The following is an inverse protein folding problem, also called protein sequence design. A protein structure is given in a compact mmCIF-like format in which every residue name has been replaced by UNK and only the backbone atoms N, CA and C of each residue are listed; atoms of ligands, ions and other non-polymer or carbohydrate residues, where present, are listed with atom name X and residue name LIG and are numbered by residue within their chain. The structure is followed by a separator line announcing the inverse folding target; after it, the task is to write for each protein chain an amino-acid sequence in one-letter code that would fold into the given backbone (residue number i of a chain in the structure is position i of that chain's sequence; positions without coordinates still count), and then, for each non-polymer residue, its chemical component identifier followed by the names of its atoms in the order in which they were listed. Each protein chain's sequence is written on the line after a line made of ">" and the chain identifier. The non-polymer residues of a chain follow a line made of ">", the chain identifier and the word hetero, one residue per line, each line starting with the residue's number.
data_IF_152061601093
#
_entry.id   IF_152061601093
#
_cell.length_a   1.000
_cell.length_b   1.000
_cell.length_c   1.000
_cell.angle_alpha   90.00
_cell.angle_beta   90.00
_cell.angle_gamma   90.00
#
_symmetry.space_group_name_H-M   'P 1'
#
loop_
_entity.id
_entity.type
_entity.pdbx_description
1 polymer ?
#
# COMPACT_ATOMS: atom_id res chain seq x y z
N UNK A 1 -16.76 15.92 6.53
CA UNK A 1 -17.43 14.47 6.83
C UNK A 1 -17.40 14.40 8.38
N UNK A 2 -18.74 13.83 9.21
CA UNK A 2 -18.78 13.91 10.74
C UNK A 2 -18.25 12.21 10.76
N UNK A 3 -18.42 11.50 9.84
CA UNK A 3 -17.55 10.08 10.32
C UNK A 3 -16.81 9.33 9.38
N UNK A 4 -15.76 9.16 9.70
CA UNK A 4 -14.29 8.40 8.88
C UNK A 4 -14.60 7.08 9.35
N UNK A 5 -13.74 5.75 8.89
CA UNK A 5 -13.38 4.36 9.20
C UNK A 5 -12.09 4.02 9.58
N UNK A 6 -11.88 3.64 10.34
CA UNK A 6 -10.27 3.13 10.84
C UNK A 6 -10.07 1.98 10.11
N UNK A 7 -9.07 1.87 9.22
CA UNK A 7 -8.96 0.41 8.87
C UNK A 7 -7.99 -0.53 9.82
N UNK A 8 -7.36 0.04 10.87
CA UNK A 8 -7.09 -1.12 11.82
C UNK A 8 -8.07 -1.48 13.18
N UNK A 9 -9.03 -0.61 13.16
CA UNK A 9 -9.63 -1.25 14.09
C UNK A 9 -10.86 -1.77 13.57
N UNK A 10 -11.09 -1.74 12.33
CA UNK A 10 -12.79 -2.05 11.37
C UNK A 10 -13.85 -1.66 11.76
N UNK A 11 -14.17 -0.07 12.31
CA UNK A 11 -14.91 0.42 13.27
C UNK A 11 -15.37 2.07 12.27
N UNK A 12 -16.36 1.94 12.25
CA UNK A 12 -16.87 3.37 12.17
C UNK A 12 -16.31 4.40 12.88
N UNK A 13 -15.80 5.74 13.28
CA UNK A 13 -15.09 6.47 14.23
C UNK A 13 -16.23 8.17 13.85
N UNK A 14 -16.16 8.45 15.12
CA UNK A 14 -17.13 9.77 14.92
C UNK A 14 -16.04 11.11 15.09
N UNK A 15 -15.82 12.19 14.29
CA UNK A 15 -15.09 13.03 14.12
C UNK A 15 -15.04 13.66 15.71
N UNK A 16 -15.91 13.87 16.53
CA UNK A 16 -15.71 14.24 18.03
C UNK A 16 -15.01 13.58 19.02
N UNK A 17 -15.19 12.06 18.85
CA UNK A 17 -14.21 11.44 19.33
C UNK A 17 -12.66 11.28 19.06
N UNK A 18 -12.53 12.01 18.28
CA UNK A 18 -11.23 11.95 17.48
C UNK A 18 -10.52 13.15 18.00
N UNK A 19 -8.81 13.00 18.20
CA UNK A 19 -8.05 14.38 18.46
C UNK A 19 -7.02 14.46 17.03
N UNK A 20 -6.37 15.55 17.07
CA UNK A 20 -5.69 15.76 16.00
C UNK A 20 -4.40 14.40 16.14
N UNK A 21 -4.06 14.02 14.64
CA UNK A 21 -3.41 12.91 14.29
C UNK A 21 -3.29 11.44 15.02
N UNK A 22 -5.08 11.47 15.21
CA UNK A 22 -5.96 9.65 15.55
C UNK A 22 -5.81 9.28 13.74
N UNK A 23 -5.61 10.21 12.94
CA UNK A 23 -6.52 9.79 11.48
C UNK A 23 -4.76 8.64 10.41
N UNK A 24 -4.39 9.65 11.36
CA UNK A 24 -2.54 9.08 11.42
C UNK A 24 -2.04 7.49 11.30
N UNK A 25 -2.54 7.96 12.59
CA UNK A 25 -2.02 6.90 14.04
C UNK A 25 -3.39 5.40 13.88
N UNK A 26 -4.38 5.41 13.96
CA UNK A 26 -5.79 4.73 13.23
C UNK A 26 -6.05 4.09 12.07
N UNK A 27 -4.85 5.30 10.89
CA UNK A 27 -5.01 4.94 9.52
C UNK A 27 -6.59 5.25 9.09
N UNK A 28 -7.01 6.34 9.73
CA UNK A 28 -8.86 6.68 9.44
C UNK A 28 -8.74 7.60 8.08
N UNK A 29 -9.83 7.05 7.17
CA UNK A 29 -9.95 7.00 6.09
C UNK A 29 -11.41 7.80 5.70
N UNK A 30 -11.69 8.06 4.63
CA UNK A 30 -13.09 8.41 3.99
C UNK A 30 -13.66 6.89 3.85
N UNK A 31 -15.35 6.26 4.66
CA UNK A 31 -15.74 5.36 4.36
C UNK A 31 -16.25 5.25 2.63
N UNK A 32 -16.49 6.22 2.03
CA UNK A 32 -16.70 6.24 0.68
C UNK A 32 -15.57 5.83 -0.15
N UNK A 33 -14.48 6.61 -0.61
CA UNK A 33 -13.25 6.64 -1.29
C UNK A 33 -12.16 5.82 -0.46
N UNK A 34 -11.96 5.63 0.79
CA UNK A 34 -10.70 4.96 1.45
C UNK A 34 -9.75 5.92 0.80
N UNK A 35 -9.78 7.36 0.89
CA UNK A 35 -8.36 7.74 0.55
C UNK A 35 -8.45 8.55 2.27
N UNK A 36 -6.99 8.80 2.46
CA UNK A 36 -6.79 9.63 3.97
C UNK A 36 -7.71 10.79 3.78
N UNK A 37 -7.82 11.20 5.72
CA UNK A 37 -8.49 12.27 5.81
C UNK A 37 -7.72 12.80 7.83
N UNK A 38 -8.02 14.04 7.67
CA UNK A 38 -7.65 14.30 8.94
C UNK A 38 -8.64 15.12 9.16
N UNK A 39 -8.23 15.40 10.65
CA UNK A 39 -8.97 16.05 11.94
C UNK A 39 -8.99 17.75 11.78
N UNK A 40 -10.35 17.85 11.92
CA UNK A 40 -10.55 19.88 11.63
C UNK A 40 -11.23 20.27 12.99
N UNK A 41 -11.36 21.10 13.38
CA UNK A 41 -11.61 21.81 14.78
C UNK A 41 -12.32 23.25 14.33
N UNK A 42 -13.31 23.61 14.60
CA UNK A 42 -14.00 24.79 14.27
C UNK A 42 -14.52 25.62 15.95
N UNK A 43 -14.24 26.29 16.49
CA UNK A 43 -14.86 27.20 16.82
C UNK A 43 -15.59 28.11 16.77
N UNK A 44 -17.04 27.72 17.07
CA UNK A 44 -18.21 28.97 16.30
C UNK A 44 -18.79 29.64 17.15
N UNK A 45 -19.25 30.43 17.62
CA UNK A 45 -20.15 31.37 18.76
C UNK A 45 -20.38 30.05 19.10
N UNK A 46 -19.62 29.39 20.45
CA UNK A 46 -19.20 29.10 21.73
C UNK A 46 -19.41 27.17 21.56
N UNK A 47 -19.79 26.53 20.12
CA UNK A 47 -19.47 25.48 20.19
C UNK A 47 -18.85 24.99 19.02
N UNK A 48 -18.24 24.16 19.67
CA UNK A 48 -16.79 23.27 18.65
C UNK A 48 -17.98 22.55 18.21
N UNK A 49 -17.43 22.68 16.24
CA UNK A 49 -17.56 21.76 15.33
C UNK A 49 -16.86 20.93 15.14
N UNK A 50 -17.00 19.63 15.11
CA UNK A 50 -15.62 18.43 14.54
C UNK A 50 -16.29 17.37 13.77
N UNK A 51 -15.21 17.93 12.43
CA UNK A 51 -15.51 17.19 11.27
C UNK A 51 -13.99 16.68 10.78
N UNK A 52 -14.45 15.39 9.56
CA UNK A 52 -13.15 15.07 8.99
C UNK A 52 -13.19 15.69 7.47
N UNK A 53 -11.91 16.43 6.87
CA UNK A 53 -11.55 16.49 5.57
C UNK A 53 -10.65 16.15 5.07
N UNK A 54 -10.99 15.67 3.56
CA UNK A 54 -9.85 15.06 2.69
C UNK A 54 -9.01 15.48 2.24
N UNK A 55 -7.35 15.41 2.57
CA UNK A 55 -6.31 15.97 1.93
C UNK A 55 -6.96 16.42 0.48
N UNK A 56 -5.73 17.40 -0.43
CA UNK A 56 -6.08 18.21 -1.75
C UNK A 56 -5.36 17.29 -2.51
N UNK A 57 -6.01 16.86 -2.67
CA UNK A 57 -6.00 15.67 -4.56
C UNK A 57 -5.25 16.57 -5.30
N UNK A 58 -4.01 16.00 -6.21
CA UNK A 58 -3.62 16.66 -6.48
C UNK A 58 -4.33 17.22 -8.30
N UNK A 59 -4.05 17.78 -8.94
CA UNK A 59 -5.70 18.25 -9.83
C UNK A 59 -6.09 17.32 -11.21
N UNK A 60 -5.00 15.97 -10.89
CA UNK A 60 -5.47 15.15 -12.25
C UNK A 60 -6.45 14.18 -11.01
N UNK A 61 -6.80 14.05 -10.29
CA UNK A 61 -7.83 12.70 -9.47
C UNK A 61 -8.49 13.40 -8.57
N UNK A 62 -9.79 14.27 -8.61
CA UNK A 62 -10.57 14.39 -8.11
C UNK A 62 -11.85 13.51 -8.35
N UNK A 63 -11.46 12.88 -7.28
CA UNK A 63 -12.54 11.59 -7.59
C UNK A 63 -13.92 11.78 -6.56
N UNK A 64 -15.20 11.87 -7.46
CA UNK A 64 -16.74 12.41 -6.82
C UNK A 64 -16.95 11.65 -6.09
N UNK A 65 -16.19 11.90 -5.06
CA UNK A 65 -16.39 11.59 -3.70
C UNK A 65 -17.55 12.47 -2.71
N UNK A 66 -19.25 11.62 -3.18
CA UNK A 66 -19.94 12.71 -2.26
C UNK A 66 -19.64 13.16 -0.94
N UNK A 67 -18.80 12.50 -0.07
CA UNK A 67 -18.49 13.24 1.20
C UNK A 67 -17.54 13.99 0.87
N UNK A 68 -16.99 14.57 -0.03
CA UNK A 68 -15.97 15.66 -0.18
C UNK A 68 -16.63 16.91 -0.11
N UNK A 69 -16.49 17.56 0.50
CA UNK A 69 -16.96 18.99 0.38
C UNK A 69 -16.53 19.65 -1.13
N UNK A 70 -17.58 19.82 -1.91
CA UNK A 70 -16.78 20.28 -3.63
C UNK A 70 -17.04 22.03 -3.54
N UNK A 71 -15.19 21.78 -3.86
CA UNK A 71 -15.24 23.47 -4.44
C UNK A 71 -15.28 24.32 -3.48
N UNK A 72 -14.38 24.01 -2.54
CA UNK A 72 -13.41 25.34 -1.36
C UNK A 72 -12.54 26.23 -2.06
N UNK A 73 -12.78 27.19 -2.24
CA UNK A 73 -12.23 28.49 -3.24
C UNK A 73 -10.59 28.04 -2.30
N UNK A 74 -9.55 29.15 -3.37
CA UNK A 74 -7.84 28.95 -2.78
C UNK A 74 -7.97 29.76 -1.22
N UNK A 75 -9.11 30.28 -1.30
CA UNK A 75 -8.81 31.48 0.22
C UNK A 75 -9.54 30.89 1.39
N UNK A 76 -10.63 29.85 1.08
CA UNK A 76 -10.65 28.57 2.47
C UNK A 76 -9.91 27.14 2.43
N UNK A 77 -9.16 27.00 1.21
CA UNK A 77 -7.98 26.06 1.47
C UNK A 77 -7.15 26.49 2.41
N UNK A 78 -6.52 27.60 1.92
CA UNK A 78 -5.41 28.17 2.64
C UNK A 78 -5.91 28.39 3.96
N UNK A 79 -7.23 28.44 4.31
CA UNK A 79 -7.62 28.40 6.29
C UNK A 79 -7.88 27.09 6.72
N UNK A 80 -8.38 26.11 5.72
CA UNK A 80 -8.26 24.89 6.12
C UNK A 80 -6.85 24.50 6.56
N UNK A 81 -6.02 24.68 5.45
CA UNK A 81 -4.22 23.82 5.71
C UNK A 81 -4.23 24.82 7.35
N UNK A 82 -4.13 25.93 7.09
CA UNK A 82 -4.16 26.77 8.14
C UNK A 82 -4.59 25.81 10.07
N UNK A 83 -6.06 25.25 9.81
CA UNK A 83 -6.57 24.67 11.14
C UNK A 83 -5.78 23.05 10.44
N UNK A 84 -5.03 22.76 9.63
CA UNK A 84 -4.95 21.28 9.64
C UNK A 84 -3.43 21.16 10.72
N UNK A 85 -3.11 21.94 11.28
CA UNK A 85 -2.23 22.40 12.40
C UNK A 85 -0.78 20.65 12.41
N UNK A 86 -0.52 20.65 11.17
CA UNK A 86 0.82 19.94 10.83
C UNK A 86 0.10 18.40 10.28
N UNK A 87 -0.76 18.05 10.20
CA UNK A 87 -1.66 17.11 9.83
C UNK A 87 -1.15 16.60 8.16
N UNK A 88 -0.04 16.10 8.03
CA UNK A 88 0.36 15.62 6.80
C UNK A 88 -0.07 14.72 5.79
N UNK A 89 -0.34 14.84 4.47
CA UNK A 89 -0.30 13.16 4.18
C UNK A 89 1.09 12.71 4.37
N UNK A 90 2.16 13.27 3.91
CA UNK A 90 3.22 12.42 3.99
C UNK A 90 3.19 12.29 5.54
N UNK A 91 2.85 12.47 6.87
CA UNK A 91 2.99 11.75 7.82
C UNK A 91 1.61 10.42 7.83
N UNK A 92 0.79 10.75 7.36
CA UNK A 92 -0.45 9.72 7.33
C UNK A 92 0.41 8.23 6.50
N UNK A 93 0.62 8.69 5.46
CA UNK A 93 1.33 7.71 4.44
C UNK A 93 2.48 7.26 5.06
N UNK A 94 3.55 7.66 5.85
CA UNK A 94 4.56 7.13 6.51
C UNK A 94 4.54 6.36 7.73
N UNK A 95 3.38 6.28 8.37
CA UNK A 95 3.19 5.11 8.89
C UNK A 95 2.97 4.00 8.36
N UNK A 96 2.10 3.52 7.87
CA UNK A 96 1.97 2.11 6.78
C UNK A 96 3.68 1.81 6.28
N UNK A 97 4.25 2.65 5.52
CA UNK A 97 5.81 2.74 5.33
C UNK A 97 6.50 2.29 6.17
N UNK A 98 6.15 2.80 7.30
CA UNK A 98 7.21 2.82 8.31
C UNK A 98 6.65 1.18 9.66
N UNK A 99 5.55 0.79 9.49
CA UNK A 99 5.11 -0.61 9.48
C UNK A 99 5.91 -1.45 9.09
N UNK A 100 5.82 -1.44 7.02
CA UNK A 100 6.50 -2.36 6.39
C UNK A 100 7.89 -2.92 6.66
N UNK A 101 8.46 -1.71 6.79
CA UNK A 101 10.25 -1.48 6.93
C UNK A 101 10.58 -1.94 8.34
N UNK A 102 9.72 -2.02 9.47
CA UNK A 102 9.91 -2.67 10.94
C UNK A 102 10.01 -4.09 10.40
N UNK A 103 8.80 -4.46 10.24
CA UNK A 103 8.30 -5.87 10.14
C UNK A 103 9.19 -6.50 9.61
N UNK A 104 9.94 -6.37 8.44
CA UNK A 104 10.53 -6.99 7.47
C UNK A 104 12.09 -6.98 7.68
N UNK A 105 12.57 -5.65 7.71
CA UNK A 105 13.81 -5.37 8.12
C UNK A 105 15.12 -4.76 9.25
N UNK A 106 13.37 -4.80 10.33
CA UNK A 106 13.39 -3.84 11.85
C UNK A 106 13.52 -2.60 11.62
N UNK A 107 13.45 -1.79 12.43
CA UNK A 107 13.57 -0.46 12.79
C UNK A 107 15.11 0.16 12.61
N UNK A 108 16.18 -0.52 12.54
CA UNK A 108 17.96 -0.24 12.18
C UNK A 108 18.22 0.02 10.72
N UNK A 109 17.27 -0.64 9.79
CA UNK A 109 17.38 -0.81 8.32
C UNK A 109 16.99 0.05 8.04
N UNK A 110 16.30 1.16 8.67
CA UNK A 110 14.90 2.04 7.84
C UNK A 110 15.76 3.04 6.77
N UNK A 111 16.74 3.50 6.95
CA UNK A 111 17.73 4.73 6.45
C UNK A 111 18.18 3.86 5.55
N UNK A 112 18.89 2.74 5.11
CA UNK A 112 18.92 1.93 3.94
C UNK A 112 18.14 1.41 3.03
N UNK A 113 16.95 0.86 3.35
CA UNK A 113 15.87 0.60 2.87
C UNK A 113 14.93 1.91 1.73
N UNK A 114 14.86 2.76 3.01
CA UNK A 114 14.25 4.36 2.11
C UNK A 114 15.53 4.86 0.69
N UNK A 115 16.53 4.26 1.23
CA UNK A 115 17.49 4.98 0.26
C UNK A 115 17.65 4.09 -0.67
N UNK A 116 17.15 2.90 -0.95
CA UNK A 116 17.16 1.76 -1.80
C UNK A 116 16.00 2.56 -2.50
N UNK A 117 14.32 2.30 -2.62
CA UNK A 117 13.30 2.36 -2.81
C UNK A 117 13.62 3.73 -3.46
N UNK A 118 14.14 5.08 -2.82
CA UNK A 118 13.79 5.94 -3.44
C UNK A 118 14.79 6.02 -4.89
N UNK A 119 15.59 5.12 -5.00
CA UNK A 119 16.11 4.55 -6.07
C UNK A 119 15.26 3.83 -7.27
N UNK A 120 14.42 3.34 -6.61
CA UNK A 120 13.23 2.32 -7.49
C UNK A 120 12.32 3.39 -8.09
N UNK A 121 12.04 3.94 -7.18
CA UNK A 121 11.01 5.17 -7.71
C UNK A 121 11.73 6.27 -8.60
N UNK A 122 12.68 6.60 -8.91
CA UNK A 122 13.37 7.64 -9.70
C UNK A 122 13.09 6.59 -10.87
N UNK A 123 13.66 5.54 -11.23
CA UNK A 123 13.30 4.74 -12.88
C UNK A 123 11.91 5.04 -13.14
N UNK A 124 11.96 5.29 -14.64
CA UNK A 124 11.19 5.44 -15.55
C UNK A 124 10.04 4.30 -15.77
N UNK A 125 10.82 3.27 -15.92
CA UNK A 125 10.34 1.87 -16.62
C UNK A 125 9.62 1.70 -15.39
N UNK A 126 9.88 1.27 -14.11
CA UNK A 126 8.98 1.14 -13.07
C UNK A 126 8.42 1.89 -12.70
N UNK A 127 8.15 3.20 -12.91
CA UNK A 127 7.23 3.94 -12.88
C UNK A 127 6.12 3.50 -13.94
N UNK A 128 6.27 3.10 -15.13
CA UNK A 128 5.46 3.05 -15.95
C UNK A 128 4.23 1.64 -15.83
N UNK A 129 5.61 0.61 -14.93
CA UNK A 129 4.81 -0.61 -14.65
C UNK A 129 4.19 -0.60 -13.26
N UNK A 130 4.45 0.17 -12.14
CA UNK A 130 3.46 0.79 -11.49
C UNK A 130 2.22 1.47 -11.74
N UNK A 131 2.21 1.99 -12.69
CA UNK A 131 1.04 2.82 -13.44
C UNK A 131 -0.05 1.98 -14.06
N UNK A 132 0.61 0.44 -14.71
CA UNK A 132 -0.42 -0.38 -14.97
C UNK A 132 -0.57 -1.13 -14.15
N UNK A 133 0.20 -1.53 -12.79
CA UNK A 133 -0.41 -2.38 -12.19
C UNK A 133 -0.90 -2.10 -11.20
N UNK A 134 -1.14 -1.05 -10.85
CA UNK A 134 -1.83 0.09 -9.74
C UNK A 134 -3.75 -0.18 -10.41
N UNK A 135 -3.23 0.20 -12.14
CA UNK A 135 -4.73 0.33 -12.28
C UNK A 135 -5.20 -1.02 -13.02
N UNK A 136 -4.93 -1.90 -13.30
CA UNK A 136 -4.82 -3.50 -13.06
C UNK A 136 -5.14 -4.01 -11.82
N UNK A 137 -4.57 -3.59 -10.34
CA UNK A 137 -5.54 -3.78 -9.19
C UNK A 137 -6.71 -3.06 -9.21
N UNK A 138 -6.87 -2.05 -9.41
CA UNK A 138 -8.02 -1.22 -9.31
C UNK A 138 -9.22 -1.83 -10.14
N UNK A 139 -9.13 -2.21 -10.97
CA UNK A 139 -9.71 -3.53 -12.06
C UNK A 139 -10.32 -5.06 -11.26
N UNK A 140 -9.41 -5.25 -10.31
CA UNK A 140 -9.59 -6.76 -10.19
C UNK A 140 -9.46 -7.04 -8.38
N UNK A 141 -9.45 -5.81 -7.77
CA UNK A 141 -9.02 -5.84 -6.21
C UNK A 141 -10.76 -5.71 -5.18
N UNK A 142 -11.67 -5.28 -5.97
CA UNK A 142 -13.13 -5.35 -5.12
C UNK A 142 -13.56 -6.48 -4.92
N UNK A 143 -13.55 -7.68 -5.64
CA UNK A 143 -14.00 -9.08 -5.11
C UNK A 143 -13.07 -10.47 -5.65
N UNK A 144 -12.82 -10.63 -4.43
CA UNK A 144 -12.12 -12.24 -4.54
C UNK A 144 -10.94 -13.01 -4.67
N UNK A 145 -9.99 -12.32 -5.78
CA UNK A 145 -8.47 -12.07 -5.85
C UNK A 145 -7.99 -12.18 -4.39
N UNK A 146 -8.42 -10.84 -3.18
CA UNK A 146 -7.48 -11.02 -2.44
C UNK A 146 -7.58 -12.44 -1.44
N UNK A 147 -8.62 -13.13 -1.36
CA UNK A 147 -8.59 -14.08 -0.30
C UNK A 147 -7.79 -15.31 -1.53
N UNK A 148 -7.78 -15.28 -2.70
CA UNK A 148 -6.91 -16.73 -3.00
C UNK A 148 -5.83 -16.38 -2.76
N UNK A 149 -5.03 -15.06 -2.65
CA UNK A 149 -3.73 -14.33 -2.49
C UNK A 149 -3.21 -14.49 -1.05
N UNK A 150 -4.65 -14.25 -0.04
CA UNK A 150 -4.02 -14.61 0.92
C UNK A 150 -4.36 -16.01 1.84
N UNK A 151 -4.87 -17.26 0.94
CA UNK A 151 -4.75 -18.44 1.02
C UNK A 151 -3.79 -18.96 1.03
N UNK A 152 -2.89 -18.60 -0.50
CA UNK A 152 -1.75 -19.09 -1.22
C UNK A 152 -0.52 -18.74 -0.03
N UNK A 153 -1.00 -17.41 0.70
CA UNK A 153 -0.01 -16.58 1.28
C UNK A 153 -0.31 -17.91 2.91
N UNK A 154 -1.12 -17.78 3.66
CA UNK A 154 -1.02 -18.32 4.48
C UNK A 154 -0.39 -20.36 4.32
N UNK A 155 -0.30 -20.85 3.46
CA UNK A 155 0.08 -22.34 2.76
C UNK A 155 1.48 -22.02 2.97
N UNK A 156 1.81 -20.90 2.66
CA UNK A 156 3.56 -20.78 2.73
C UNK A 156 4.75 -20.50 4.20
N UNK A 157 3.40 -19.95 4.63
CA UNK A 157 4.51 -19.06 6.12
C UNK A 157 3.50 -19.02 7.66
N UNK A 158 2.45 -20.31 7.19
CA UNK A 158 1.54 -20.65 8.33
C UNK A 158 0.57 -19.76 8.65
N UNK A 159 -0.57 -20.48 9.01
CA UNK A 159 -1.69 -19.26 9.86
C UNK A 159 -1.39 -18.50 11.23
N UNK A 160 -2.49 -17.68 11.18
CA UNK A 160 -2.74 -17.32 12.91
C UNK A 160 -3.18 -18.10 13.67
N UNK A 161 -2.91 -17.95 15.22
CA UNK A 161 -2.95 -19.03 15.71
C UNK A 161 -4.45 -19.23 16.36
N UNK A 162 -5.60 -18.38 15.15
CA UNK A 162 -6.86 -18.70 15.37
C UNK A 162 -7.74 -18.28 14.46
N UNK A 163 -8.47 -18.53 13.97
CA UNK A 163 -9.07 -18.19 13.08
C UNK A 163 -9.97 -16.78 13.03
N UNK A 164 -10.00 -16.70 14.42
CA UNK A 164 -10.84 -14.98 14.62
C UNK A 164 -9.43 -14.27 14.37
N UNK A 165 -7.99 -14.21 14.73
CA UNK A 165 -7.07 -13.79 14.62
C UNK A 165 -6.60 -13.48 12.85
N UNK A 166 -7.14 -14.56 12.27
CA UNK A 166 -7.03 -14.89 10.71
C UNK A 166 -8.04 -13.90 10.15
N UNK A 167 -9.10 -13.84 10.05
CA UNK A 167 -10.08 -13.04 9.64
C UNK A 167 -10.01 -11.41 9.57
N UNK A 168 -9.60 -10.91 11.17
CA UNK A 168 -9.25 -10.06 11.34
C UNK A 168 -7.78 -9.11 10.95
N UNK A 169 -7.00 -10.14 11.01
CA UNK A 169 -5.50 -9.87 9.96
C UNK A 169 -5.79 -9.75 8.45
N UNK A 170 -6.72 -10.63 7.55
CA UNK A 170 -7.49 -10.56 6.26
C UNK A 170 -7.88 -9.00 6.24
N UNK A 171 -8.78 -8.85 6.89
CA UNK A 171 -9.55 -7.24 7.08
C UNK A 171 -9.26 -6.51 7.18
N UNK A 172 -7.85 -6.36 7.80
CA UNK A 172 -7.48 -5.12 8.13
C UNK A 172 -6.21 -4.96 6.49
N UNK A 173 -5.96 -6.24 6.27
CA UNK A 173 -5.12 -6.20 5.20
C UNK A 173 -5.60 -5.75 3.80
N UNK A 174 -6.89 -5.75 3.64
CA UNK A 174 -7.88 -6.20 2.60
C UNK A 174 -7.92 -4.50 2.97
N UNK A 175 -8.37 -4.01 3.81
CA UNK A 175 -9.08 -2.64 4.01
C UNK A 175 -7.71 -1.59 3.25
N UNK A 176 -6.46 -2.12 4.03
CA UNK A 176 -5.29 -1.42 3.68
C UNK A 176 -4.56 -1.30 1.83
N UNK A 177 -5.47 -2.24 1.10
CA UNK A 177 -5.18 -2.81 -0.13
C UNK A 177 -6.03 -1.75 -0.48
N UNK A 178 -7.04 -1.53 -0.55
CA UNK A 178 -8.31 -1.15 -0.79
C UNK A 178 -8.19 0.75 -0.42
N UNK A 179 -7.59 0.71 0.59
CA UNK A 179 -6.78 2.16 0.56
C UNK A 179 -5.67 2.68 -0.31
N UNK A 180 -4.82 1.63 0.15
CA UNK A 180 -3.10 1.67 -1.45
C UNK A 180 -3.94 2.33 -2.68
N UNK A 181 -4.94 2.01 -3.31
CA UNK A 181 -5.59 2.25 -4.77
C UNK A 181 -6.10 3.48 -4.65
N UNK A 182 -6.10 4.33 -3.76
CA UNK A 182 -6.92 5.59 -4.03
C UNK A 182 -5.87 6.46 -4.48
N UNK A 183 -6.20 7.56 -4.90
CA UNK A 183 -5.54 8.68 -5.45
C UNK A 183 -4.61 8.99 -4.32
N UNK A 184 -4.67 9.64 -3.31
CA UNK A 184 -3.90 10.15 -2.35
C UNK A 184 -3.27 9.08 -1.13
N UNK A 185 -3.04 7.80 -1.49
CA UNK A 185 -2.39 6.65 -1.48
C UNK A 185 -1.50 6.44 -2.16
N UNK A 186 -1.19 6.74 -3.62
CA UNK A 186 0.06 6.62 -4.56
C UNK A 186 0.97 6.24 -4.03
N UNK A 187 1.67 7.52 -3.44
CA UNK A 187 3.25 7.29 -2.88
C UNK A 187 3.36 6.34 -1.76
N UNK A 188 2.25 5.74 -1.05
CA UNK A 188 2.40 4.46 -0.46
C UNK A 188 2.12 3.18 -1.45
N UNK A 189 1.56 3.32 -2.33
CA UNK A 189 1.39 1.95 -3.24
C UNK A 189 2.95 1.58 -3.71
N UNK A 190 3.35 2.83 -4.83
CA UNK A 190 4.77 2.86 -5.28
C UNK A 190 5.78 2.35 -4.10
N UNK A 191 5.67 3.06 -3.23
CA UNK A 191 6.62 2.81 -1.87
C UNK A 191 6.51 0.41 -1.82
N UNK A 192 5.59 0.34 -1.53
CA UNK A 192 5.08 -1.43 -1.45
C UNK A 192 5.60 -1.88 -2.74
N UNK A 193 4.81 -1.28 -4.06
CA UNK A 193 5.46 -2.09 -4.94
C UNK A 193 7.04 -2.29 -5.34
N UNK A 194 7.58 -1.74 -5.07
CA UNK A 194 9.17 -1.21 -4.92
C UNK A 194 9.80 -2.40 -3.45
N UNK A 195 9.33 -2.26 -2.67
CA UNK A 195 9.28 -3.40 -1.35
C UNK A 195 9.28 -4.80 -1.83
N UNK A 196 7.73 -4.95 -2.77
CA UNK A 196 7.89 -6.14 -3.23
C UNK A 196 8.76 -6.84 -4.30
N UNK A 197 9.05 -5.72 -5.14
CA UNK A 197 10.09 -6.29 -5.54
C UNK A 197 11.30 -6.83 -5.66
N UNK A 198 11.09 -5.88 -4.40
CA UNK A 198 13.16 -6.15 -3.60
C UNK A 198 12.84 -8.03 -2.93
N UNK A 199 11.92 -7.98 -2.36
CA UNK A 199 11.52 -9.24 -1.42
C UNK A 199 11.26 -10.32 -2.45
N UNK A 200 10.92 -9.91 -3.75
CA UNK A 200 10.88 -11.20 -5.02
C UNK A 200 12.32 -11.70 -5.44
N UNK A 201 13.12 -10.49 -5.79
CA UNK A 201 14.23 -10.78 -6.12
C UNK A 201 15.07 -11.46 -5.05
N UNK A 202 14.90 -10.94 -3.92
CA UNK A 202 15.84 -11.74 -2.47
C UNK A 202 15.61 -13.01 -2.92
N UNK A 203 14.19 -13.24 -3.10
CA UNK A 203 13.36 -14.74 -2.93
C UNK A 203 14.02 -15.89 -3.69
N UNK A 204 13.75 -15.58 -5.11
CA UNK A 204 14.24 -16.18 -6.29
C UNK A 204 15.73 -15.97 -6.86
N UNK A 205 16.47 -15.04 -5.69
CA UNK A 205 17.80 -15.21 -5.70
C UNK A 205 18.96 -16.34 -4.47
N UNK A 206 18.10 -16.26 -3.49
CA UNK A 206 17.98 -17.24 -2.52
C UNK A 206 17.76 -18.80 -3.28
N UNK A 207 16.61 -18.80 -3.50
CA UNK A 207 15.97 -19.99 -4.06
C UNK A 207 17.12 -20.50 -4.83
N UNK A 208 17.95 -19.74 -6.40
CA UNK A 208 18.78 -19.98 -7.51
C UNK A 208 20.20 -20.44 -6.42
N UNK A 209 21.05 -19.78 -5.53
CA UNK A 209 21.68 -20.11 -4.62
C UNK A 209 21.77 -21.46 -4.36
N UNK A 210 20.18 -21.75 -3.86
CA UNK A 210 19.88 -23.44 -3.23
C UNK A 210 20.22 -24.29 -4.75
N UNK A 211 19.91 -23.49 -6.03
CA UNK A 211 19.98 -24.68 -6.51
C UNK A 211 18.36 -25.42 -6.67
N UNK A 212 17.41 -24.71 -6.74
CA UNK A 212 15.95 -24.83 -6.16
C UNK A 212 15.48 -24.24 -7.35
N UNK A 213 16.30 -23.82 -8.56
CA UNK A 213 14.76 -22.77 -9.50
C UNK A 213 15.01 -23.59 -10.39
N UNK A 214 13.94 -23.52 -11.38
CA UNK A 214 13.57 -23.66 -12.67
C UNK A 214 14.28 -22.58 -13.87
N UNK A 215 13.84 -23.59 -14.92
CA UNK A 215 14.71 -22.28 -15.88
C UNK A 215 13.69 -21.51 -16.29
N UNK A 216 12.09 -21.27 -15.78
CA UNK A 216 11.58 -20.52 -15.66
C UNK A 216 10.98 -18.94 -15.24
N UNK A 217 11.81 -19.49 -13.66
CA UNK A 217 12.22 -18.77 -12.43
C UNK A 217 13.23 -18.25 -12.55
N UNK A 218 14.50 -18.94 -13.50
CA UNK A 218 15.61 -18.06 -13.62
C UNK A 218 15.04 -16.99 -14.52
N UNK A 219 14.27 -17.39 -15.28
CA UNK A 219 13.88 -16.40 -16.48
C UNK A 219 13.36 -15.00 -15.67
N UNK A 220 12.72 -15.47 -15.25
CA UNK A 220 12.02 -14.47 -14.29
C UNK A 220 12.59 -13.56 -13.19
N UNK A 221 13.47 -14.07 -12.64
CA UNK A 221 14.46 -13.22 -11.51
C UNK A 221 15.20 -12.54 -12.89
N UNK A 222 15.69 -12.85 -13.82
CA UNK A 222 16.51 -12.01 -14.86
C UNK A 222 16.27 -11.38 -14.95
N UNK A 223 14.30 -11.03 -15.66
CA UNK A 223 13.73 -9.90 -15.20
C UNK A 223 13.62 -8.82 -13.91
N UNK A 224 13.31 -9.15 -13.16
CA UNK A 224 13.59 -8.96 -11.92
C UNK A 224 14.74 -7.66 -11.73
N UNK A 225 15.81 -8.37 -12.12
CA UNK A 225 17.47 -8.06 -11.38
C UNK A 225 17.80 -6.88 -12.94
N UNK A 226 17.11 -6.97 -13.78
CA UNK A 226 17.19 -6.31 -14.80
C UNK A 226 16.43 -4.36 -14.92
N UNK A 227 15.39 -5.58 -13.88
CA UNK A 227 14.17 -4.00 -13.91
C UNK A 227 14.96 -3.14 -12.39
N UNK A 228 15.67 -3.71 -11.85
CA UNK A 228 15.93 -3.39 -10.55
C UNK A 228 16.95 -2.97 -10.52
N UNK A 229 18.46 -3.08 -11.20
CA UNK A 229 19.89 -2.88 -11.19
C UNK A 229 20.03 -2.37 -12.91
N UNK A 230 19.39 -2.56 -13.86
CA UNK A 230 19.40 -2.48 -15.33
C UNK A 230 19.88 -1.31 -15.42
N UNK A 231 20.25 -0.63 -16.19
CA UNK A 231 20.55 0.55 -17.05
C UNK A 231 18.84 0.66 -17.76
N UNK A 232 18.36 2.34 -17.50
CA UNK A 232 17.36 2.44 -18.63
C UNK A 232 17.02 1.82 -19.90
N UNK A 233 18.35 1.25 -20.64
CA UNK A 233 17.33 1.10 -21.89
C UNK A 233 17.59 -0.78 -21.76
N UNK A 234 18.30 -0.90 -20.63
CA UNK A 234 18.61 -2.57 -20.15
C UNK A 234 16.77 -3.09 -19.07
N UNK A 235 16.37 -2.63 -18.57
CA UNK A 235 15.03 -2.15 -17.90
C UNK A 235 14.19 -2.59 -19.24
N UNK A 236 14.45 -1.01 -20.06
CA UNK A 236 13.02 -1.09 -21.12
C UNK A 236 13.31 -2.54 -22.12
N UNK A 237 14.31 -2.95 -22.08
CA UNK A 237 14.34 -4.07 -23.08
C UNK A 237 13.97 -5.54 -22.44
N UNK A 238 14.37 -5.91 -21.14
CA UNK A 238 13.45 -6.51 -20.29
C UNK A 238 12.04 -6.62 -19.88
N UNK A 239 11.28 -5.40 -19.93
CA UNK A 239 9.79 -5.01 -20.38
C UNK A 239 9.36 -5.97 -21.47
N UNK A 240 10.10 -5.12 -22.68
CA UNK A 240 9.98 -5.38 -24.20
C UNK A 240 10.35 -7.32 -24.06
N UNK A 241 10.81 -7.68 -23.43
CA UNK A 241 10.92 -9.58 -23.82
C UNK A 241 9.91 -9.67 -23.18
N UNK A 242 9.70 -9.61 -21.53
CA UNK A 242 8.76 -10.05 -20.79
C UNK A 242 7.05 -10.31 -21.33
N UNK A 243 7.14 -9.39 -22.30
CA UNK A 243 5.99 -9.17 -22.92
C UNK A 243 5.70 -9.62 -24.00
N UNK A 244 6.54 -10.43 -24.63
CA UNK A 244 6.56 -11.24 -25.82
C UNK A 244 6.85 -12.94 -25.43
N UNK A 245 7.65 -12.82 -24.36
CA UNK A 245 8.18 -14.45 -24.09
C UNK A 245 6.89 -14.99 -22.79
N UNK A 246 6.28 -15.95 -23.42
CA UNK A 246 5.29 -16.77 -22.36
C UNK A 246 5.62 -17.81 -21.74
N UNK A 247 5.57 -17.70 -20.38
CA UNK A 247 5.91 -18.35 -19.16
C UNK A 247 4.29 -19.70 -19.66
N UNK A 248 5.21 -20.87 -19.34
CA UNK A 248 4.46 -21.94 -19.80
C UNK A 248 3.74 -23.34 -18.21
N UNK A 249 3.15 -24.18 -18.16
CA UNK A 249 3.02 -25.22 -17.71
C UNK A 249 3.68 -25.84 -16.96
N UNK A 250 4.33 -26.39 -15.89
CA UNK A 250 3.33 -26.17 -14.60
C UNK A 250 3.65 -24.74 -13.86
N UNK A 251 4.96 -23.90 -14.58
CA UNK A 251 5.18 -22.95 -13.67
C UNK A 251 4.21 -21.80 -13.84
N UNK A 252 3.39 -21.54 -14.36
CA UNK A 252 1.53 -20.93 -14.31
C UNK A 252 0.45 -22.34 -15.15
N UNK A 253 -0.38 -22.06 -14.68
CA UNK A 253 -1.44 -22.88 -14.59
C UNK A 253 -2.14 -22.66 -16.41
N UNK A 254 -2.11 -21.51 -17.06
CA UNK A 254 -2.84 -21.02 -18.07
C UNK A 254 -0.53 -20.47 -18.66
N UNK A 255 -1.00 -20.60 -19.91
CA UNK A 255 0.25 -19.79 -20.52
C UNK A 255 -0.32 -18.16 -20.74
N UNK A 256 0.85 -17.67 -20.12
CA UNK A 256 0.42 -15.92 -19.44
C UNK A 256 1.95 -15.34 -20.59
N UNK A 257 2.34 -14.13 -20.73
CA UNK A 257 3.18 -13.26 -21.00
C UNK A 257 4.21 -13.55 -19.62
N UNK A 258 5.50 -13.61 -19.63
CA UNK A 258 6.46 -12.99 -17.84
C UNK A 258 6.27 -12.01 -17.10
N UNK A 259 5.88 -10.62 -18.05
CA UNK A 259 5.18 -9.51 -17.49
C UNK A 259 4.30 -9.59 -16.82
N UNK A 260 3.48 -10.28 -17.30
CA UNK A 260 1.83 -10.66 -16.11
C UNK A 260 2.45 -11.64 -15.19
N UNK A 261 3.24 -12.44 -15.14
CA UNK A 261 3.29 -13.53 -13.99
C UNK A 261 4.47 -12.43 -13.47
N UNK A 262 5.17 -11.41 -13.23
CA UNK A 262 5.90 -10.86 -12.82
C UNK A 262 5.00 -9.82 -11.79
N UNK A 263 4.06 -8.96 -12.81
CA UNK A 263 3.07 -8.51 -11.81
C UNK A 263 2.35 -9.48 -10.99
N UNK A 264 1.95 -10.42 -11.26
CA UNK A 264 0.97 -11.66 -9.99
C UNK A 264 1.78 -11.90 -9.04
N UNK A 265 3.98 -12.08 -9.50
CA UNK A 265 4.39 -12.42 -8.24
C UNK A 265 4.37 -10.82 -7.36
N UNK A 266 4.83 -9.49 -7.71
CA UNK A 266 4.70 -8.12 -7.20
C UNK A 266 3.66 -8.60 -6.29
N UNK A 267 2.28 -8.57 -6.59
CA UNK A 267 1.09 -8.28 -6.14
C UNK A 267 1.13 -9.56 -4.96
N UNK A 268 1.50 -10.68 -4.99
CA UNK A 268 1.45 -11.55 -4.29
C UNK A 268 2.84 -11.21 -2.48
N UNK A 269 3.94 -11.31 -3.00
CA UNK A 269 4.21 -10.47 -2.11
C UNK A 269 3.92 -9.16 -1.19
N UNK A 270 3.35 -8.34 -2.08
CA UNK A 270 2.58 -7.18 -1.45
C UNK A 270 1.75 -7.32 -0.78
N UNK A 271 0.60 -8.35 -0.84
CA UNK A 271 -0.53 -9.09 -0.35
C UNK A 271 0.35 -9.34 0.98
N UNK A 272 1.14 -10.63 0.43
CA UNK A 272 1.75 -11.03 1.98
C UNK A 272 2.56 -9.89 2.68
N UNK A 273 2.95 -8.49 2.64
CA UNK A 273 3.46 -8.14 3.03
C UNK A 273 2.41 -7.07 4.16
N UNK A 274 1.24 -7.18 3.73
CA UNK A 274 0.32 -6.17 4.29
C UNK A 274 0.04 -7.80 5.30
N UNK A 275 -0.48 -8.54 5.21
CA UNK A 275 -0.55 -9.85 6.03
C UNK A 275 0.33 -10.17 7.22
N UNK A 276 1.43 -9.91 6.67
CA UNK A 276 2.31 -9.88 7.77
C UNK A 276 2.49 -8.93 8.55
N UNK A 277 1.74 -7.34 8.57
CA UNK A 277 2.17 -6.73 10.15
C UNK A 277 1.79 -7.15 10.65
N UNK A 278 2.30 -6.65 11.99
CA UNK A 278 1.66 -6.68 13.58
C UNK A 278 0.80 -6.05 14.00
N UNK A 279 -0.34 -5.57 13.48
CA UNK A 279 -1.07 -4.66 13.21
C UNK A 279 -1.69 -5.03 14.95
N UNK A 280 -1.55 -5.89 15.64
CA UNK A 280 -2.02 -5.99 17.37
C UNK A 280 -1.29 -5.29 17.80
N UNK A 281 -0.16 -5.68 17.59
CA UNK A 281 1.03 -5.18 18.06
C UNK A 281 1.20 -3.48 18.21
N UNK A 282 0.71 -3.12 16.92
CA UNK A 282 1.18 -1.45 16.47
C UNK A 282 -0.16 -0.94 17.26
N UNK A 283 -1.30 -1.59 17.16
CA UNK A 283 -2.36 -1.00 17.87
C UNK A 283 -2.16 -0.67 19.74
N UNK A 284 -1.59 -1.94 20.21
CA UNK A 284 -1.81 -2.06 21.59
C UNK A 284 -0.12 -0.78 22.13
N UNK A 285 0.65 -0.41 21.18
CA UNK A 285 1.76 0.33 21.52
C UNK A 285 0.92 1.48 21.23
N UNK A 286 0.06 1.89 20.37
CA UNK A 286 -0.63 3.39 20.12
C UNK A 286 -2.06 3.43 21.45
N UNK A 287 -2.41 2.12 22.11
CA UNK A 287 -2.76 2.26 23.67
C UNK A 287 -2.20 2.90 24.29
N UNK A 288 -0.83 2.51 24.57
CA UNK A 288 0.26 2.42 25.73
C UNK A 288 0.57 3.60 26.03
N UNK A 289 0.57 4.52 24.38
CA UNK A 289 1.28 5.90 24.30
C UNK A 289 0.41 7.05 24.75
N UNK A 290 -1.00 6.27 25.32
CA UNK A 290 -1.56 7.26 25.91
C UNK A 290 -2.19 7.29 26.96
N UNK A 291 -1.59 6.79 27.57
CA UNK A 291 -1.85 5.74 29.39
C UNK A 291 -0.69 6.60 29.74
#
# INVERSE_FOLDING_TARGET
>A
MKTGYSMLLGEYVQADGLVHRDCEHFQIVCPACREPVFKVEQEREGEGRHYLSHYRAERSHASDCELRVGRLSGGEIGRLNGLSRDQKLSLFLSVLQGAVIRAIWGAQKRSMVRKVVRRLQEGRQLAMLRDVSIENLRSIAPFDEFDLWAESYYDDVGEPPTTFAEAVQRRIARDMLLHLISPNARRSYDFLFNVSLLILESRLSAAEDAGSTNAQERRLHGYAVRLMRGRERDAAAAIGEAMHEIAQPPFVETPMPFLGKLGAEIHHELVGMLLRLPYFEILREKQAARS
#
